data_IF_869171080398
#
_entry.id   IF_869171080398
#
_cell.length_a   1.000
_cell.length_b   1.000
_cell.length_c   1.000
_cell.angle_alpha   90.00
_cell.angle_beta   90.00
_cell.angle_gamma   90.00
#
_symmetry.space_group_name_H-M   'P 1'
#
loop_
_entity.id
_entity.type
_entity.pdbx_description
1 polymer ?
#
# COMPACT_ATOMS: atom_id res chain seq x y z
N UNK A 1 -1.18 9.81 25.91
CA UNK A 1 -0.99 9.03 24.84
C UNK A 1 0.04 9.47 23.34
N UNK A 2 1.06 8.46 23.59
CA UNK A 2 1.63 8.51 22.35
C UNK A 2 1.06 7.95 20.70
N UNK A 3 1.02 8.64 19.53
CA UNK A 3 0.05 8.47 18.53
C UNK A 3 0.80 7.04 18.15
N UNK A 4 -0.37 6.14 17.75
CA UNK A 4 0.20 5.02 17.49
C UNK A 4 0.79 5.64 16.25
N UNK A 5 1.90 4.93 15.73
CA UNK A 5 3.07 5.14 14.89
C UNK A 5 2.44 4.18 13.66
N UNK A 6 1.20 4.67 12.74
CA UNK A 6 0.79 3.43 11.67
C UNK A 6 2.03 3.75 10.62
N UNK A 7 2.28 2.75 10.44
CA UNK A 7 3.15 2.56 9.33
C UNK A 7 2.36 2.68 7.75
N UNK A 8 2.87 3.60 6.74
CA UNK A 8 2.42 3.46 5.53
C UNK A 8 2.52 3.18 4.39
N UNK A 9 2.68 2.27 3.66
CA UNK A 9 3.40 2.08 2.66
C UNK A 9 3.03 2.70 1.12
N UNK A 10 3.71 3.21 0.21
CA UNK A 10 3.41 3.81 -1.14
C UNK A 10 3.64 3.10 -1.90
N UNK A 11 2.69 2.41 -2.97
CA UNK A 11 2.72 1.92 -4.37
C UNK A 11 2.70 2.70 -5.38
N UNK A 12 3.02 2.28 -6.42
CA UNK A 12 2.05 2.01 -7.97
C UNK A 12 1.91 0.85 -8.63
N UNK A 13 0.39 1.19 -9.71
CA UNK A 13 -0.62 -0.12 -9.95
C UNK A 13 -0.03 0.54 -11.48
N UNK A 14 -0.46 -0.08 -12.50
CA UNK A 14 -0.87 0.45 -13.61
C UNK A 14 -1.75 0.58 -13.62
N UNK A 15 -2.33 1.55 -14.68
CA UNK A 15 -3.97 1.96 -15.10
C UNK A 15 -4.74 0.88 -15.18
N UNK A 16 -4.68 0.05 -15.79
CA UNK A 16 -5.52 -1.24 -17.02
C UNK A 16 -5.40 -2.24 -15.42
N UNK A 17 -5.08 -2.40 -14.20
CA UNK A 17 -4.83 -3.19 -12.85
C UNK A 17 -5.61 -2.41 -12.13
N UNK A 18 -6.07 -1.12 -11.93
CA UNK A 18 -6.78 -0.34 -10.88
C UNK A 18 -7.91 -0.98 -10.47
N UNK A 19 -8.28 -1.49 -11.83
CA UNK A 19 -9.93 -2.07 -11.34
C UNK A 19 -10.02 -3.33 -10.64
N UNK A 20 -8.67 -3.89 -10.30
CA UNK A 20 -9.07 -5.34 -9.53
C UNK A 20 -8.13 -4.93 -8.03
N UNK A 21 -7.93 -3.48 -7.48
CA UNK A 21 -7.94 -3.29 -6.54
C UNK A 21 -8.98 -2.29 -5.62
N UNK A 22 -9.50 -2.48 -4.58
CA UNK A 22 -10.41 -1.61 -3.98
C UNK A 22 -10.16 -1.21 -2.44
N UNK A 23 -10.89 -0.12 -2.17
CA UNK A 23 -10.37 0.27 -0.42
C UNK A 23 -10.85 -0.71 0.33
N UNK A 24 -9.99 -1.24 1.66
CA UNK A 24 -10.79 -1.28 2.23
C UNK A 24 -9.71 -3.27 2.20
N UNK A 25 -9.60 -3.47 1.41
CA UNK A 25 -8.66 -4.60 0.90
C UNK A 25 -7.81 -5.17 1.58
N UNK A 26 -7.77 -6.13 2.11
CA UNK A 26 -6.91 -6.66 3.14
C UNK A 26 -5.75 -6.69 2.11
N UNK A 27 -4.80 -6.46 2.49
CA UNK A 27 -3.17 -6.80 1.96
C UNK A 27 -2.35 -7.12 2.52
N UNK A 28 -1.31 -8.20 2.12
CA UNK A 28 0.41 -8.60 2.69
C UNK A 28 1.52 -7.99 2.24
N UNK A 29 2.21 -6.97 3.20
CA UNK A 29 3.04 -6.60 3.11
C UNK A 29 4.46 -7.75 3.09
N UNK A 30 5.38 -7.94 2.49
CA UNK A 30 6.63 -8.36 2.44
C UNK A 30 7.79 -7.70 2.11
N UNK A 31 8.63 -7.58 3.10
CA UNK A 31 9.88 -6.56 3.34
C UNK A 31 10.75 -7.65 3.52
N UNK A 32 11.69 -7.01 2.75
CA UNK A 32 13.01 -8.40 2.26
C UNK A 32 14.52 -7.02 2.92
N UNK A 33 14.77 -7.59 3.99
CA UNK A 33 16.03 -6.68 4.21
C UNK A 33 17.01 -6.95 5.25
N UNK A 34 18.34 -7.11 4.45
CA UNK A 34 19.70 -7.68 5.28
C UNK A 34 19.08 -9.34 5.62
N UNK A 35 18.66 -9.97 4.49
CA UNK A 35 18.22 -11.50 5.24
C UNK A 35 16.98 -11.38 6.23
N UNK A 36 16.35 -10.57 6.91
CA UNK A 36 15.10 -10.16 7.31
C UNK A 36 13.98 -10.33 6.08
N UNK A 37 13.18 -11.18 6.84
CA UNK A 37 11.71 -11.53 5.51
C UNK A 37 10.66 -11.12 6.92
N UNK A 38 10.21 -9.96 6.26
CA UNK A 38 9.04 -9.69 7.24
C UNK A 38 7.88 -9.86 6.48
N UNK A 39 6.58 -10.45 7.37
CA UNK A 39 5.38 -9.47 6.61
C UNK A 39 4.36 -9.06 7.45
N UNK A 40 3.26 -8.06 6.97
CA UNK A 40 2.89 -7.10 7.79
C UNK A 40 1.42 -7.45 7.28
N UNK A 41 0.55 -7.16 7.69
CA UNK A 41 -0.49 -7.03 7.44
C UNK A 41 -1.10 -5.76 7.66
N UNK A 42 -1.16 -5.43 6.02
CA UNK A 42 -2.03 -3.93 5.50
C UNK A 42 -3.61 -3.66 5.15
N UNK A 43 -3.80 -2.86 5.02
CA UNK A 43 -5.02 -2.30 4.46
C UNK A 43 -4.95 -1.66 3.38
N UNK A 44 -5.14 -1.53 1.77
CA UNK A 44 -5.69 -0.90 0.86
C UNK A 44 -6.38 0.43 1.69
N UNK A 45 -5.93 1.91 2.38
CA UNK A 45 -6.23 3.03 2.35
C UNK A 45 -6.81 4.03 1.60
N UNK A 46 -5.71 4.24 0.28
CA UNK A 46 -6.18 5.53 -0.47
C UNK A 46 -5.75 5.05 -1.80
N UNK A 47 -6.10 5.58 -3.00
CA UNK A 47 -6.21 5.35 -4.45
C UNK A 47 -6.24 6.54 -4.46
N UNK A 48 -4.83 7.10 -5.14
CA UNK A 48 -5.53 8.43 -6.52
C UNK A 48 -5.86 8.61 -7.12
N UNK A 49 -7.24 9.50 -6.94
CA UNK A 49 -7.82 9.30 -7.94
C UNK A 49 -7.06 10.50 -9.45
N UNK A 50 -5.93 10.57 -9.59
CA UNK A 50 -5.23 11.49 -10.50
C UNK A 50 -4.08 10.31 -10.79
N UNK A 51 -3.98 9.59 -12.31
CA UNK A 51 -3.24 8.37 -12.54
C UNK A 51 -1.71 9.73 -12.92
N UNK A 52 -0.44 9.25 -12.82
CA UNK A 52 0.84 9.49 -13.36
C UNK A 52 0.82 9.80 -14.86
N UNK A 53 0.44 10.83 -15.84
CA UNK A 53 0.61 10.32 -17.25
C UNK A 53 1.76 9.62 -18.00
N UNK A 54 2.67 9.88 -16.96
CA UNK A 54 4.19 9.67 -17.66
C UNK A 54 4.84 8.22 -17.43
N UNK A 55 4.13 7.51 -16.59
CA UNK A 55 3.80 5.83 -16.00
C UNK A 55 3.25 5.41 -15.66
N UNK A 56 1.89 5.72 -17.07
CA UNK A 56 0.80 5.18 -17.05
C UNK A 56 -0.03 4.20 -15.54
N UNK A 57 0.49 4.31 -14.02
CA UNK A 57 0.32 4.23 -13.10
C UNK A 57 -0.13 4.77 -12.10
N UNK A 58 -1.86 4.69 -11.11
CA UNK A 58 -2.22 5.03 -10.75
C UNK A 58 -1.13 4.65 -9.12
N UNK A 59 -1.13 5.90 -8.12
CA UNK A 59 -0.50 5.47 -6.78
C UNK A 59 -1.31 5.38 -5.81
N UNK A 60 -1.00 4.30 -4.79
CA UNK A 60 -1.83 3.58 -3.50
C UNK A 60 -1.26 4.29 -2.40
N UNK A 61 -1.91 3.45 -1.24
CA UNK A 61 -1.27 3.48 0.14
C UNK A 61 -1.76 2.74 1.45
N UNK A 62 -0.49 1.62 1.49
CA UNK A 62 -1.37 0.68 2.61
C UNK A 62 -1.07 1.35 4.17
N UNK A 63 -1.91 1.13 4.86
CA UNK A 63 -1.70 0.96 6.15
C UNK A 63 -1.97 -0.14 6.94
N UNK A 64 -0.57 -0.33 7.50
CA UNK A 64 -0.20 -1.58 8.60
C UNK A 64 -0.83 -0.84 10.04
N UNK A 65 -1.62 -1.78 10.65
CA UNK A 65 -1.60 -1.49 12.40
C UNK A 65 -0.62 -2.72 12.87
N UNK A 66 0.00 -2.30 13.65
CA UNK A 66 1.27 -2.72 14.26
C UNK A 66 0.36 -2.87 15.75
N UNK A 67 -0.33 -3.71 16.35
CA UNK A 67 -0.53 -4.01 17.51
C UNK A 67 -0.05 -4.39 18.44
#
# INVERSE_FOLDING_TARGET
MAPYTAFFFQGEVGESEISNIALGMETRVLIDVDDDKKKLNGILDTISPMSNKASGTVRYKISVNHK
#
